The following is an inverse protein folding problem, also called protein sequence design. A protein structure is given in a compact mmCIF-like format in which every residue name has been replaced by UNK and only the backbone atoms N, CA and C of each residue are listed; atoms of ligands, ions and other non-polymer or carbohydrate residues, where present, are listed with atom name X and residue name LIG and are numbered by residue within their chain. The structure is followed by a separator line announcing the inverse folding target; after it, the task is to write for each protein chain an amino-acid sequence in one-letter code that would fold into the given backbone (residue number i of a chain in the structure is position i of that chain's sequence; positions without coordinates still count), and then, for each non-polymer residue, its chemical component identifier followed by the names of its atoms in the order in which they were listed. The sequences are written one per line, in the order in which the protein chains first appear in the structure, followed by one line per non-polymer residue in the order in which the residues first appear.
data_IF_305918181925
#
_entry.id   IF_305918181925
#
_cell.length_a   1.000
_cell.length_b   1.000
_cell.length_c   1.000
_cell.angle_alpha   90.00
_cell.angle_beta   90.00
_cell.angle_gamma   90.00
#
_symmetry.space_group_name_H-M   'P 1'
#
loop_
_entity.id
_entity.type
_entity.pdbx_description
1 polymer ?
#
# COMPACT_ATOMS: atom_id res chain seq x y z
N UNK A 1 -45.69 53.19 -21.94
CA UNK A 1 -46.33 52.03 -21.46
C UNK A 1 -46.68 50.94 -22.73
N UNK A 2 -45.06 50.74 -23.35
CA UNK A 2 -45.65 49.97 -24.71
C UNK A 2 -44.63 49.18 -24.57
N UNK A 3 -43.56 48.36 -23.97
CA UNK A 3 -42.44 47.55 -23.64
C UNK A 3 -42.70 46.43 -23.11
N UNK A 4 -43.55 46.12 -22.03
CA UNK A 4 -43.55 45.47 -21.45
C UNK A 4 -44.62 44.23 -21.76
N UNK A 5 -45.34 43.94 -22.23
CA UNK A 5 -46.47 43.19 -23.71
C UNK A 5 -45.31 42.01 -24.52
N UNK A 6 -44.50 42.09 -24.65
CA UNK A 6 -43.92 41.49 -25.76
C UNK A 6 -42.93 40.52 -25.54
N UNK A 7 -42.59 40.46 -23.61
CA UNK A 7 -41.75 39.44 -23.44
C UNK A 7 -42.63 38.07 -22.49
N UNK A 8 -43.81 38.55 -22.10
CA UNK A 8 -44.71 37.53 -21.43
C UNK A 8 -45.30 36.68 -22.60
N UNK A 9 -45.22 36.74 -24.03
CA UNK A 9 -46.06 35.89 -24.69
C UNK A 9 -45.02 34.92 -25.55
N UNK A 10 -43.85 35.21 -25.19
CA UNK A 10 -42.47 34.20 -25.74
C UNK A 10 -42.44 33.55 -24.87
N UNK A 11 -42.64 33.36 -23.20
CA UNK A 11 -42.32 32.51 -22.40
C UNK A 11 -43.04 31.52 -22.40
N UNK A 12 -44.57 31.71 -22.51
CA UNK A 12 -45.51 30.76 -22.51
C UNK A 12 -45.66 30.20 -23.92
N UNK A 13 -44.84 30.61 -24.73
CA UNK A 13 -44.92 29.38 -25.96
C UNK A 13 -43.75 28.49 -25.42
N UNK A 14 -42.82 28.52 -24.86
CA UNK A 14 -41.75 28.10 -24.39
C UNK A 14 -41.72 26.64 -23.50
N UNK A 15 -42.85 27.33 -22.51
CA UNK A 15 -43.64 26.29 -21.67
C UNK A 15 -44.43 25.14 -22.15
N UNK A 16 -45.29 25.69 -23.29
CA UNK A 16 -46.04 24.30 -23.86
C UNK A 16 -45.56 23.63 -24.46
N UNK A 17 -44.05 23.66 -25.55
CA UNK A 17 -43.42 23.12 -25.82
C UNK A 17 -42.81 21.71 -25.29
N UNK A 18 -42.31 22.38 -24.26
CA UNK A 18 -41.39 21.26 -23.34
C UNK A 18 -42.35 20.61 -22.73
N UNK A 19 -43.25 20.71 -21.92
CA UNK A 19 -44.42 19.48 -21.59
C UNK A 19 -44.96 18.73 -22.61
N UNK A 20 -44.93 19.11 -23.51
CA UNK A 20 -45.67 18.15 -24.87
C UNK A 20 -44.62 17.33 -25.22
N UNK A 21 -43.22 17.74 -24.68
CA UNK A 21 -41.97 16.90 -25.11
C UNK A 21 -41.84 15.44 -23.88
N UNK A 22 -42.15 15.86 -22.68
CA UNK A 22 -41.94 15.05 -21.88
C UNK A 22 -42.91 14.06 -21.80
N UNK A 23 -44.56 14.68 -22.23
CA UNK A 23 -45.44 13.68 -22.07
C UNK A 23 -45.72 12.42 -23.18
N UNK A 24 -44.85 12.69 -24.61
CA UNK A 24 -44.79 11.73 -25.30
C UNK A 24 -43.69 10.61 -25.51
N UNK A 25 -42.74 11.08 -24.99
CA UNK A 25 -41.39 10.45 -24.82
C UNK A 25 -41.19 9.09 -23.52
N UNK A 26 -41.77 10.13 -22.37
CA UNK A 26 -41.31 9.18 -21.08
C UNK A 26 -42.93 8.12 -21.11
N UNK A 27 -43.98 8.39 -21.12
CA UNK A 27 -44.98 7.52 -20.77
C UNK A 27 -45.15 6.11 -21.33
N UNK A 28 -44.62 6.13 -22.66
CA UNK A 28 -44.39 4.87 -22.98
C UNK A 28 -43.45 3.85 -22.22
N UNK A 29 -42.27 4.88 -21.45
CA UNK A 29 -41.32 3.81 -20.63
C UNK A 29 -41.72 3.72 -19.49
N UNK A 30 -42.83 4.20 -18.87
CA UNK A 30 -43.17 4.60 -17.53
C UNK A 30 -44.32 3.16 -17.87
N UNK A 31 -44.88 2.76 -18.94
CA UNK A 31 -45.90 1.96 -18.72
C UNK A 31 -45.30 0.48 -19.22
N UNK A 32 -44.34 0.16 -19.22
CA UNK A 32 -43.35 -1.13 -19.79
C UNK A 32 -42.82 -1.78 -18.75
N UNK A 33 -43.94 -2.14 -17.38
CA UNK A 33 -43.38 -2.88 -16.19
C UNK A 33 -43.03 -4.03 -16.46
N UNK A 34 -43.41 -4.66 -17.51
CA UNK A 34 -43.38 -6.18 -17.99
C UNK A 34 -41.58 -6.32 -18.75
N UNK A 35 -40.99 -5.17 -19.10
CA UNK A 35 -39.49 -5.39 -19.40
C UNK A 35 -38.34 -5.55 -18.19
N UNK A 36 -38.94 -4.87 -17.03
CA UNK A 36 -37.84 -4.57 -16.18
C UNK A 36 -38.13 -6.63 -15.14
N UNK A 37 -39.15 -7.08 -15.32
CA UNK A 37 -39.24 -8.21 -14.54
C UNK A 37 -38.79 -9.42 -15.33
N UNK A 38 -38.64 -9.42 -16.65
CA UNK A 38 -37.94 -10.47 -17.49
C UNK A 38 -36.88 -10.50 -17.57
N UNK A 39 -35.58 -8.96 -17.05
CA UNK A 39 -34.34 -8.89 -16.94
C UNK A 39 -34.15 -9.38 -15.36
N UNK A 40 -34.69 -9.46 -14.44
CA UNK A 40 -34.74 -10.59 -13.42
C UNK A 40 -34.39 -11.96 -13.50
N UNK A 41 -35.21 -12.17 -14.73
CA UNK A 41 -34.83 -13.61 -14.83
C UNK A 41 -33.80 -14.26 -15.99
N UNK A 42 -33.21 -13.03 -16.43
CA UNK A 42 -31.74 -13.05 -17.24
C UNK A 42 -31.09 -13.48 -15.80
N UNK A 43 -31.06 -14.40 -15.30
CA UNK A 43 -30.08 -15.33 -14.71
C UNK A 43 -28.70 -15.16 -15.78
N UNK A 44 -27.54 -14.74 -15.49
CA UNK A 44 -25.98 -14.79 -15.07
C UNK A 44 -26.25 -16.21 -15.85
N UNK A 45 -26.13 -16.89 -16.84
CA UNK A 45 -25.72 -18.50 -17.21
C UNK A 45 -24.04 -17.54 -17.82
N UNK A 46 -23.88 -17.87 -16.33
CA UNK A 46 -22.57 -18.49 -16.39
C UNK A 46 -22.10 -18.96 -17.30
N UNK A 47 -21.55 -19.15 -18.65
CA UNK A 47 -21.63 -19.92 -19.21
C UNK A 47 -20.87 -20.97 -18.20
N UNK A 48 -21.23 -22.49 -18.47
CA UNK A 48 -20.58 -23.34 -17.78
C UNK A 48 -19.34 -23.99 -18.35
N UNK A 49 -18.67 -23.16 -19.00
CA UNK A 49 -17.91 -23.38 -20.11
C UNK A 49 -16.54 -22.42 -19.21
N UNK A 50 -16.69 -21.50 -18.62
CA UNK A 50 -15.99 -20.84 -17.51
C UNK A 50 -15.85 -21.28 -16.32
N UNK A 51 -15.77 -23.06 -15.92
CA UNK A 51 -14.70 -23.54 -15.29
C UNK A 51 -13.27 -23.80 -15.92
N UNK A 52 -12.58 -22.50 -16.55
CA UNK A 52 -11.20 -22.52 -16.50
C UNK A 52 -10.92 -22.96 -15.06
N UNK A 53 -10.01 -24.23 -15.38
CA UNK A 53 -9.76 -24.71 -14.25
C UNK A 53 -8.72 -23.65 -13.32
N UNK A 54 -9.33 -23.18 -12.18
CA UNK A 54 -8.95 -22.46 -10.99
C UNK A 54 -8.18 -23.45 -10.55
N UNK A 55 -7.62 -25.24 -10.87
CA UNK A 55 -6.43 -25.32 -10.09
C UNK A 55 -4.53 -24.63 -11.66
N UNK A 56 -5.12 -23.69 -11.99
CA UNK A 56 -3.96 -22.81 -12.36
C UNK A 56 -4.30 -21.59 -12.08
N UNK A 57 -4.65 -20.93 -11.20
CA UNK A 57 -4.18 -19.78 -10.69
C UNK A 57 -2.89 -18.74 -10.13
N UNK A 58 -2.09 -20.15 -9.30
CA UNK A 58 -0.76 -19.77 -8.93
C UNK A 58 -0.50 -21.43 -8.82
N UNK A 59 0.80 -21.49 -9.14
CA UNK A 59 1.25 -22.87 -9.02
C UNK A 59 3.02 -22.74 -7.75
N UNK A 60 3.24 -21.72 -6.68
CA UNK A 60 4.08 -21.78 -6.34
C UNK A 60 4.00 -22.33 -4.63
N UNK A 61 5.19 -23.07 -4.06
CA UNK A 61 5.03 -23.10 -2.88
C UNK A 61 4.37 -22.20 -1.52
N UNK A 62 4.15 -22.75 -1.00
CA UNK A 62 3.38 -21.98 0.14
C UNK A 62 4.68 -21.01 0.67
N UNK A 63 4.56 -19.52 1.32
CA UNK A 63 5.67 -19.07 1.67
C UNK A 63 5.53 -19.14 3.19
N UNK A 64 6.79 -19.18 3.74
CA UNK A 64 7.39 -19.68 5.30
C UNK A 64 8.05 -18.71 5.50
N UNK A 65 8.30 -18.79 6.71
CA UNK A 65 9.14 -17.28 7.65
C UNK A 65 10.30 -17.62 7.80
N UNK A 66 11.12 -18.74 7.49
CA UNK A 66 12.23 -19.58 8.16
C UNK A 66 13.08 -19.31 6.98
N UNK A 67 14.33 -18.61 6.79
CA UNK A 67 15.36 -18.25 5.78
C UNK A 67 15.89 -19.85 5.07
N UNK A 68 16.08 -19.90 4.08
CA UNK A 68 16.36 -20.53 3.10
C UNK A 68 17.97 -20.95 3.09
N UNK A 69 18.62 -20.08 3.64
CA UNK A 69 20.17 -19.92 3.91
C UNK A 69 20.34 -19.58 5.24
N UNK A 70 22.01 -20.18 6.06
CA UNK A 70 22.52 -20.03 6.79
C UNK A 70 23.15 -18.33 6.93
N UNK A 71 22.28 -17.46 7.79
CA UNK A 71 22.18 -16.01 8.32
C UNK A 71 23.63 -16.34 8.88
N UNK A 72 23.75 -16.88 9.78
CA UNK A 72 24.88 -16.60 10.33
C UNK A 72 26.10 -17.10 9.73
N UNK A 73 26.74 -17.88 8.67
CA UNK A 73 27.27 -17.98 8.23
C UNK A 73 27.62 -16.89 6.89
N UNK A 74 26.93 -16.52 6.35
CA UNK A 74 26.39 -15.72 5.55
C UNK A 74 27.04 -14.24 6.00
N UNK A 75 26.49 -13.83 7.00
CA UNK A 75 27.00 -12.39 8.20
C UNK A 75 28.66 -12.79 8.22
N UNK A 76 29.23 -13.62 8.41
CA UNK A 76 30.39 -14.48 8.92
C UNK A 76 31.64 -14.25 7.75
N UNK A 77 31.10 -14.66 6.84
CA UNK A 77 32.02 -15.08 5.36
C UNK A 77 31.73 -13.88 4.36
N UNK A 78 30.44 -13.91 4.21
CA UNK A 78 30.22 -13.08 2.57
C UNK A 78 30.27 -11.72 2.91
N UNK A 79 29.29 -11.11 4.22
CA UNK A 79 29.19 -9.18 3.74
C UNK A 79 30.31 -8.95 5.07
N UNK A 80 30.23 -7.46 4.15
CA UNK A 80 31.18 -6.43 5.16
C UNK A 80 30.07 -5.74 5.86
N UNK A 81 30.31 -5.77 7.08
CA UNK A 81 29.17 -5.23 8.07
C UNK A 81 28.76 -3.61 8.23
N UNK A 82 29.65 -2.83 7.40
CA UNK A 82 29.95 -1.53 6.81
C UNK A 82 29.35 -0.95 6.33
N UNK A 83 28.85 -0.79 5.23
CA UNK A 83 28.47 -0.35 4.52
C UNK A 83 26.56 -0.43 4.05
N UNK A 84 26.15 0.73 4.06
CA UNK A 84 24.93 1.11 3.29
C UNK A 84 24.89 0.43 1.93
N UNK A 85 23.44 -0.24 1.69
CA UNK A 85 23.40 -0.51 0.32
C UNK A 85 23.32 -0.05 -0.64
N UNK A 86 23.33 0.00 -2.60
CA UNK A 86 25.05 -0.51 -2.75
C UNK A 86 25.44 0.48 -3.28
N UNK A 87 26.54 1.38 -3.31
CA UNK A 87 27.76 2.09 -4.15
C UNK A 87 27.98 1.00 -5.57
N UNK A 88 28.57 1.43 -6.73
CA UNK A 88 28.72 0.94 -7.72
C UNK A 88 29.15 -0.26 -7.87
N UNK A 89 29.67 -1.07 -7.02
CA UNK A 89 30.24 -2.73 -7.04
C UNK A 89 29.88 -3.32 -5.97
N UNK A 90 29.03 -4.09 -6.29
CA UNK A 90 28.51 -5.22 -5.36
C UNK A 90 29.95 -5.81 -4.76
N UNK A 91 31.14 -6.04 -5.58
CA UNK A 91 31.94 -6.69 -5.25
C UNK A 91 32.88 -6.08 -3.78
N UNK A 92 32.55 -4.78 -3.85
CA UNK A 92 33.18 -4.10 -2.19
C UNK A 92 32.32 -4.35 -1.38
N UNK A 93 31.23 -5.22 -1.55
CA UNK A 93 30.44 -5.94 0.02
C UNK A 93 30.72 -6.64 0.42
N UNK A 94 31.61 -7.89 -0.58
CA UNK A 94 31.88 -9.20 -0.68
C UNK A 94 33.18 -9.12 0.37
N UNK A 95 33.48 -10.37 1.67
CA UNK A 95 34.94 -10.36 2.08
C UNK A 95 35.57 -11.04 0.88
N UNK A 96 36.80 -10.46 0.23
CA UNK A 96 37.71 -11.19 -0.24
C UNK A 96 37.89 -12.77 -0.58
N UNK A 97 37.33 -13.38 0.29
CA UNK A 97 37.20 -15.07 0.13
C UNK A 97 35.71 -15.73 0.20
N UNK A 98 34.84 -14.48 -0.13
CA UNK A 98 33.55 -15.06 -0.36
C UNK A 98 33.03 -15.99 -1.47
N UNK A 99 33.85 -16.29 -2.49
CA UNK A 99 33.58 -16.92 -3.49
C UNK A 99 34.12 -18.63 -3.13
N UNK A 100 34.58 -19.11 -1.69
CA UNK A 100 35.03 -20.13 -1.21
C UNK A 100 33.50 -20.95 -0.84
N UNK A 101 32.64 -20.25 -0.27
CA UNK A 101 31.61 -20.50 0.39
C UNK A 101 29.88 -20.48 -0.46
N UNK A 102 29.85 -21.38 -0.53
CA UNK A 102 28.64 -21.84 -1.34
C UNK A 102 27.24 -20.63 -0.96
N UNK A 103 26.79 -20.59 0.04
CA UNK A 103 25.79 -19.74 0.21
C UNK A 103 26.33 -18.47 -0.19
N UNK A 104 27.57 -18.07 -0.17
CA UNK A 104 27.54 -16.45 -0.44
C UNK A 104 27.48 -16.61 -2.11
N UNK A 105 27.24 -17.65 -3.10
CA UNK A 105 27.14 -17.99 -4.55
C UNK A 105 25.94 -17.66 -4.18
N UNK A 106 25.09 -18.76 -3.72
CA UNK A 106 23.78 -18.85 -3.87
C UNK A 106 23.22 -17.57 -3.40
N UNK A 107 23.35 -16.73 -2.50
CA UNK A 107 22.70 -15.59 -2.02
C UNK A 107 22.90 -14.35 -3.32
N UNK A 108 24.00 -13.96 -3.84
CA UNK A 108 24.32 -13.29 -4.32
C UNK A 108 23.37 -13.55 -6.15
N UNK A 109 23.55 -14.70 -6.56
CA UNK A 109 23.16 -15.25 -7.59
C UNK A 109 21.30 -14.65 -7.49
N UNK A 110 20.62 -15.09 -6.01
CA UNK A 110 19.16 -14.96 -5.60
C UNK A 110 19.40 -13.22 -5.73
N UNK A 111 20.30 -12.67 -5.16
CA UNK A 111 20.10 -11.01 -5.25
C UNK A 111 20.32 -10.73 -7.06
N UNK A 112 21.09 -11.17 -7.92
CA UNK A 112 21.28 -11.07 -9.10
C UNK A 112 20.05 -11.08 -9.95
N UNK A 113 19.48 -12.39 -9.55
CA UNK A 113 17.67 -12.99 -10.36
C UNK A 113 16.73 -11.93 -10.12
N UNK A 114 16.65 -11.43 -9.29
CA UNK A 114 15.75 -10.69 -8.96
C UNK A 114 15.80 -8.99 -9.49
N UNK A 115 17.04 -8.31 -8.84
CA UNK A 115 17.58 -7.14 -8.52
C UNK A 115 18.61 -7.13 -9.60
N UNK A 116 18.15 -5.79 -10.22
CA UNK A 116 19.22 -4.49 -11.14
C UNK A 116 19.57 -3.32 -10.73
N UNK A 117 20.48 -3.60 -9.94
CA UNK A 117 20.85 -2.48 -9.33
C UNK A 117 22.13 -1.88 -10.11
N UNK A 118 22.24 -0.52 -10.52
CA UNK A 118 23.42 0.87 -11.41
C UNK A 118 23.61 1.92 -10.91
N UNK A 119 24.65 2.29 -10.13
CA UNK A 119 24.80 3.67 -10.04
C UNK A 119 24.87 4.72 -10.98
N UNK A 120 24.56 5.53 -10.96
CA UNK A 120 25.22 6.74 -12.40
C UNK A 120 25.88 7.97 -11.87
N UNK A 121 26.82 9.00 -12.31
CA UNK A 121 26.92 10.17 -11.85
C UNK A 121 26.64 11.11 -12.48
N UNK A 122 25.71 12.05 -12.10
CA UNK A 122 25.13 13.05 -12.85
C UNK A 122 25.34 14.51 -12.34
N UNK A 123 26.74 15.12 -13.54
CA UNK A 123 27.58 16.17 -13.48
C UNK A 123 26.73 17.77 -13.34
N UNK A 124 26.83 18.59 -12.67
CA UNK A 124 26.01 20.13 -12.28
C UNK A 124 26.77 20.84 -12.27
N UNK A 125 26.91 21.92 -13.04
CA UNK A 125 27.51 22.94 -12.88
C UNK A 125 26.94 24.28 -12.48
N UNK A 126 27.09 25.08 -11.68
CA UNK A 126 26.00 26.18 -11.32
C UNK A 126 26.89 27.89 -11.39
N UNK A 127 26.36 28.44 -12.24
CA UNK A 127 26.67 30.00 -12.69
C UNK A 127 27.13 30.54 -10.95
N UNK A 128 27.87 31.34 -11.12
CA UNK A 128 28.59 31.88 -10.19
C UNK A 128 28.09 32.96 -9.06
N UNK A 129 26.85 32.94 -9.11
CA UNK A 129 25.63 33.44 -8.36
C UNK A 129 24.41 32.47 -7.78
N UNK A 130 24.58 31.61 -8.70
CA UNK A 130 23.46 30.64 -7.99
C UNK A 130 24.33 29.31 -7.03
N UNK A 131 25.85 29.10 -7.29
CA UNK A 131 26.84 28.39 -6.56
C UNK A 131 26.87 29.24 -4.97
N UNK A 132 27.04 30.65 -4.92
CA UNK A 132 26.85 30.89 -3.49
C UNK A 132 25.41 30.90 -3.02
N UNK A 133 24.54 30.89 -3.70
CA UNK A 133 23.01 30.58 -2.98
C UNK A 133 22.86 28.87 -2.69
N UNK A 134 24.02 27.92 -3.61
CA UNK A 134 23.49 26.67 -2.76
C UNK A 134 25.10 26.63 -1.69
N UNK A 135 25.96 27.29 -1.77
CA UNK A 135 26.70 27.49 -0.57
C UNK A 135 25.53 27.74 0.69
N UNK A 136 24.90 28.44 0.64
CA UNK A 136 24.41 29.24 1.66
C UNK A 136 23.53 28.31 2.18
N UNK A 137 22.77 27.48 1.02
CA UNK A 137 21.70 26.04 1.03
C UNK A 137 22.62 24.93 2.29
N UNK A 138 23.68 24.57 1.55
CA UNK A 138 24.45 23.85 2.38
C UNK A 138 25.57 24.25 4.10
N UNK A 139 25.10 25.17 4.03
CA UNK A 139 25.92 25.97 5.13
C UNK A 139 26.98 26.12 4.83
N UNK A 140 27.44 26.39 3.59
CA UNK A 140 28.74 26.41 3.33
C UNK A 140 29.79 24.78 3.60
N UNK A 141 29.20 24.15 3.64
CA UNK A 141 30.24 22.53 3.66
C UNK A 141 30.40 22.32 2.33
N UNK A 142 31.87 22.30 2.37
CA UNK A 142 32.54 21.95 1.10
C UNK A 142 32.09 20.34 0.70
N UNK A 143 32.22 19.49 1.85
CA UNK A 143 32.28 18.43 0.81
C UNK A 143 30.73 18.39 0.33
N UNK A 144 29.59 18.45 1.41
CA UNK A 144 28.14 18.45 0.23
C UNK A 144 27.64 19.44 -1.19
N UNK A 145 28.76 20.78 -0.91
CA UNK A 145 28.68 21.16 -2.12
C UNK A 145 29.35 20.22 -3.38
N UNK A 146 30.36 19.75 -3.00
CA UNK A 146 31.06 18.74 -4.40
C UNK A 146 30.60 17.76 -4.44
N UNK A 147 29.23 16.66 -3.92
CA UNK A 147 28.58 15.86 -4.21
C UNK A 147 27.55 16.28 -4.55
N UNK A 148 27.10 17.83 -4.52
CA UNK A 148 26.08 18.57 -5.30
C UNK A 148 26.58 18.36 -6.98
N UNK A 149 27.49 18.77 -7.45
CA UNK A 149 28.15 19.29 -8.37
C UNK A 149 28.47 17.99 -9.17
N UNK A 150 28.60 16.41 -8.16
CA UNK A 150 28.75 15.27 -9.20
C UNK A 150 27.83 14.51 -7.65
N UNK A 151 26.60 14.40 -8.22
CA UNK A 151 25.92 13.83 -7.81
C UNK A 151 25.24 11.87 -8.22
N UNK A 152 25.80 11.55 -7.06
CA UNK A 152 25.54 9.76 -6.81
C UNK A 152 24.32 9.43 -7.03
N UNK A 153 23.46 8.51 -8.02
CA UNK A 153 22.29 8.38 -8.29
C UNK A 153 21.88 6.91 -8.04
N UNK A 154 21.53 6.28 -7.48
CA UNK A 154 21.47 5.18 -7.33
C UNK A 154 19.86 4.29 -7.86
N UNK A 155 19.95 3.18 -8.73
CA UNK A 155 18.74 3.30 -9.59
C UNK A 155 18.77 1.47 -9.21
N UNK A 156 17.34 0.92 -8.94
CA UNK A 156 17.16 -0.24 -8.61
C UNK A 156 15.63 -0.69 -9.04
N UNK A 157 15.61 -1.82 -9.82
CA UNK A 157 14.48 -2.42 -10.24
C UNK A 157 14.71 -3.63 -9.64
N UNK A 158 13.17 -3.74 -9.69
CA UNK A 158 12.85 -5.62 -9.29
C UNK A 158 12.76 -5.95 -10.99
N UNK A 159 13.33 -7.07 -11.10
CA UNK A 159 12.86 -7.30 -12.52
C UNK A 159 11.61 -8.15 -12.70
N UNK A 160 11.02 -8.44 -11.75
CA UNK A 160 9.83 -9.23 -12.03
C UNK A 160 8.61 -8.32 -11.49
N UNK A 161 8.73 -7.38 -10.62
CA UNK A 161 8.04 -6.51 -10.24
C UNK A 161 8.04 -5.73 -11.52
N UNK A 162 8.71 -5.15 -12.18
CA UNK A 162 9.13 -3.78 -12.40
C UNK A 162 9.49 -2.63 -11.23
N UNK A 163 8.77 -2.79 -10.04
CA UNK A 163 9.05 -1.58 -9.54
C UNK A 163 10.73 -0.66 -9.46
N UNK A 164 10.52 0.53 -9.91
CA UNK A 164 11.89 0.85 -10.02
C UNK A 164 12.45 2.21 -8.59
N UNK A 165 13.08 2.11 -8.52
CA UNK A 165 13.75 3.31 -7.39
C UNK A 165 14.65 3.61 -7.49
N UNK A 166 14.88 5.28 -7.36
CA UNK A 166 15.93 6.00 -7.15
C UNK A 166 16.01 6.44 -6.15
N UNK A 167 17.42 6.24 -5.23
CA UNK A 167 18.01 6.75 -4.33
C UNK A 167 18.80 8.08 -4.82
N UNK A 168 18.90 9.28 -4.04
CA UNK A 168 19.85 10.42 -4.19
C UNK A 168 19.35 11.34 -2.73
N UNK A 169 20.05 10.82 -1.94
CA UNK A 169 20.13 11.78 -0.37
C UNK A 169 20.02 13.16 -0.67
N UNK A 170 21.08 13.69 -1.92
CA UNK A 170 20.62 14.83 -1.70
C UNK A 170 19.89 15.62 -2.32
N UNK A 171 18.42 15.16 -2.73
CA UNK A 171 17.27 15.65 -2.53
C UNK A 171 16.71 16.06 -1.39
N UNK A 172 17.09 15.02 -0.52
CA UNK A 172 16.16 15.78 0.55
C UNK A 172 16.71 16.72 1.43
N UNK A 173 17.60 17.60 1.12
CA UNK A 173 18.09 18.69 1.31
C UNK A 173 18.16 20.24 0.50
N UNK A 174 16.71 19.94 -0.55
CA UNK A 174 16.12 20.71 -1.10
C UNK A 174 15.48 22.03 -0.29
N UNK A 175 15.65 23.11 -0.34
CA UNK A 175 14.68 24.22 0.52
C UNK A 175 13.29 23.31 0.29
N UNK A 176 12.44 23.67 1.74
CA UNK A 176 11.22 23.23 1.29
C UNK A 176 10.30 23.76 2.16
N UNK A 177 9.34 24.69 2.47
CA UNK A 177 8.68 25.50 3.07
C UNK A 177 8.39 24.88 3.99
N UNK A 178 8.20 25.16 4.82
CA UNK A 178 7.60 24.87 6.68
C UNK A 178 6.40 24.72 6.32
N UNK A 179 5.62 23.98 7.18
CA UNK A 179 4.31 24.19 7.38
C UNK A 179 3.69 25.53 7.76
N UNK A 180 2.64 26.07 7.15
CA UNK A 180 2.10 27.52 7.93
C UNK A 180 1.72 27.43 9.54
N UNK A 181 1.07 25.80 9.74
CA UNK A 181 0.88 25.68 11.27
C UNK A 181 1.43 24.71 11.76
N UNK A 182 1.47 24.20 13.19
CA UNK A 182 2.16 23.28 13.78
C UNK A 182 1.56 21.95 13.95
N UNK A 183 2.39 20.92 13.28
CA UNK A 183 1.20 19.75 13.30
C UNK A 183 0.54 19.30 14.46
N UNK A 184 1.09 19.52 15.67
CA UNK A 184 0.17 18.89 16.58
C UNK A 184 -1.01 20.22 16.97
N UNK A 185 -0.69 21.34 16.62
CA UNK A 185 -1.91 22.27 16.35
C UNK A 185 -2.77 21.93 15.52
N UNK A 186 -2.37 21.65 14.41
CA UNK A 186 -3.28 21.29 13.33
C UNK A 186 -4.56 19.87 13.68
N UNK A 187 -3.59 19.09 14.16
CA UNK A 187 -3.86 17.69 14.36
C UNK A 187 -5.50 18.10 15.24
N UNK A 188 -4.90 18.70 16.94
CA UNK A 188 -5.94 18.73 17.61
C UNK A 188 -7.34 19.75 17.66
N UNK A 189 -6.66 20.61 16.44
CA UNK A 189 -8.17 21.21 16.03
C UNK A 189 -9.03 20.95 14.77
N UNK A 190 -8.23 19.68 14.11
CA UNK A 190 -9.00 19.02 12.98
C UNK A 190 -9.86 18.25 13.78
N UNK A 191 -9.37 17.41 14.89
CA UNK A 191 -10.32 16.29 15.65
C UNK A 191 -11.70 17.22 16.49
N UNK A 192 -11.06 18.22 16.81
CA UNK A 192 -12.19 19.02 17.93
C UNK A 192 -13.41 19.23 17.43
N UNK A 193 -12.45 19.78 15.40
CA UNK A 193 -13.58 20.44 15.02
C UNK A 193 -14.38 18.99 14.41
N UNK A 194 -14.00 17.92 13.37
CA UNK A 194 -14.53 17.30 13.19
C UNK A 194 -15.30 15.90 13.90
N UNK A 195 -15.26 16.36 15.28
CA UNK A 195 -16.14 15.52 16.05
C UNK A 195 -17.22 15.80 16.37
N UNK A 196 -17.12 16.95 16.53
CA UNK A 196 -19.06 17.60 16.93
C UNK A 196 -20.10 17.01 16.14
N UNK A 197 -19.86 16.86 14.59
CA UNK A 197 -20.66 16.24 13.42
C UNK A 197 -20.48 15.63 12.78
N UNK A 198 -19.49 14.52 13.45
CA UNK A 198 -18.79 12.77 12.74
C UNK A 198 -20.53 11.89 12.38
N UNK A 199 -20.59 11.86 11.17
CA UNK A 199 -21.17 10.93 10.69
C UNK A 199 -20.92 9.06 11.00
N UNK A 200 -19.83 9.18 11.45
CA UNK A 200 -19.28 7.85 12.09
C UNK A 200 -19.14 7.81 13.20
N UNK A 201 -19.36 8.85 14.65
CA UNK A 201 -19.52 8.92 15.80
C UNK A 201 -21.22 8.46 16.34
N UNK A 202 -22.05 8.97 15.03
CA UNK A 202 -23.41 8.25 15.13
C UNK A 202 -23.70 6.94 14.54
N UNK A 203 -22.79 6.18 13.93
CA UNK A 203 -22.64 5.14 13.53
C UNK A 203 -24.02 4.67 13.08
N UNK A 204 -25.20 4.35 14.47
CA UNK A 204 -26.45 3.76 14.23
C UNK A 204 -27.45 4.40 13.49
N UNK A 205 -27.35 5.62 13.09
CA UNK A 205 -28.51 6.64 12.17
C UNK A 205 -27.54 7.21 10.86
N UNK A 206 -26.50 7.02 10.84
CA UNK A 206 -25.96 7.63 10.08
C UNK A 206 -24.85 7.06 8.83
N UNK A 207 -25.14 5.50 8.93
CA UNK A 207 -24.24 4.67 8.27
C UNK A 207 -24.64 3.39 7.83
N UNK A 208 -24.72 3.17 6.25
CA UNK A 208 -25.10 2.03 5.80
C UNK A 208 -25.02 0.98 6.49
N UNK A 209 -25.38 0.11 5.99
CA UNK A 209 -25.76 -1.33 6.86
C UNK A 209 -25.84 -2.19 5.34
N UNK A 210 -24.85 -3.51 5.18
CA UNK A 210 -25.54 -4.30 3.94
C UNK A 210 -26.21 -5.41 4.08
N UNK A 211 -25.85 -6.32 3.61
CA UNK A 211 -26.79 -7.57 3.58
C UNK A 211 -26.56 -8.55 4.68
N UNK A 212 -24.71 -7.98 4.95
CA UNK A 212 -25.16 -8.86 6.38
C UNK A 212 -24.93 -8.22 7.57
N UNK A 213 -25.56 -6.96 7.41
CA UNK A 213 -26.22 -6.40 8.70
C UNK A 213 -25.10 -6.04 9.52
N UNK A 214 -25.20 -4.93 10.14
CA UNK A 214 -24.10 -4.24 11.32
C UNK A 214 -23.49 -5.18 12.00
N UNK A 215 -22.58 -5.22 11.60
CA UNK A 215 -21.07 -6.21 13.04
C UNK A 215 -20.49 -5.47 13.42
N UNK A 216 -20.53 -5.79 14.98
CA UNK A 216 -19.91 -4.82 16.07
C UNK A 216 -19.04 -5.84 17.16
N UNK A 217 -18.83 -5.08 18.22
CA UNK A 217 -17.67 -5.69 18.86
C UNK A 217 -17.26 -4.18 20.01
N UNK A 218 -16.51 -4.78 20.92
CA UNK A 218 -15.87 -3.71 22.25
C UNK A 218 -15.62 -2.37 21.60
N UNK A 219 -15.27 -2.60 20.81
CA UNK A 219 -13.95 -1.16 20.10
C UNK A 219 -14.19 -0.63 18.78
N UNK A 220 -14.86 -1.67 18.17
CA UNK A 220 -15.46 -1.34 16.47
C UNK A 220 -16.56 -1.45 15.92
N UNK A 221 -17.05 -1.42 14.80
CA UNK A 221 -17.98 -1.65 14.12
C UNK A 221 -17.98 -1.61 12.68
N UNK A 222 -18.38 -2.31 11.92
CA UNK A 222 -19.05 -2.31 10.07
C UNK A 222 -19.68 -1.17 9.92
N UNK A 223 -20.27 -0.81 8.50
CA UNK A 223 -20.83 0.06 7.65
C UNK A 223 -20.82 0.04 6.41
N UNK A 224 -21.97 -0.35 5.87
CA UNK A 224 -21.56 -0.94 4.08
C UNK A 224 -20.72 0.84 4.03
N UNK A 225 -20.35 0.33 2.73
CA UNK A 225 -19.37 1.77 2.30
C UNK A 225 -21.27 2.23 1.05
N UNK A 226 -20.81 3.60 1.85
CA UNK A 226 -22.66 3.88 0.77
C UNK A 226 -22.58 4.24 -0.93
N UNK A 227 -21.21 4.60 -1.44
CA UNK A 227 -20.43 4.38 -2.82
C UNK A 227 -19.22 3.36 -3.05
N UNK A 228 -20.30 2.13 -2.96
CA UNK A 228 -19.24 0.62 -3.03
C UNK A 228 -18.32 0.89 -4.71
N UNK A 229 -17.59 0.81 -4.63
CA UNK A 229 -16.79 0.48 -5.97
C UNK A 229 -16.77 -1.39 -5.89
N UNK A 230 -17.47 -2.16 -5.26
CA UNK A 230 -16.88 -3.44 -5.73
C UNK A 230 -18.27 -4.26 -4.66
N UNK A 231 -19.04 -5.23 -5.31
CA UNK A 231 -20.05 -6.26 -4.61
C UNK A 231 -19.96 -6.19 -2.83
N UNK A 232 -18.92 -6.88 -2.93
CA UNK A 232 -18.31 -7.28 -1.33
C UNK A 232 -17.52 -5.92 -0.67
N UNK A 233 -18.09 -4.69 0.23
CA UNK A 233 -17.24 -3.83 -0.38
C UNK A 233 -17.81 -2.71 1.14
N UNK A 234 -16.92 -2.79 2.49
CA UNK A 234 -17.77 -2.35 3.83
C UNK A 234 -16.78 -1.67 4.31
N UNK A 235 -16.71 -0.89 5.28
CA UNK A 235 -15.92 -0.27 6.19
C UNK A 235 -15.85 -0.29 7.11
N UNK A 236 -15.09 -0.68 8.37
CA UNK A 236 -15.03 -0.74 9.81
C UNK A 236 -13.74 0.21 10.49
N UNK A 237 -15.02 0.88 12.04
CA UNK A 237 -14.30 2.00 12.35
C UNK A 237 -14.24 1.72 13.70
N UNK A 238 -13.03 2.30 14.29
CA UNK A 238 -12.97 1.94 15.97
C UNK A 238 -14.25 2.82 16.06
N UNK A 239 -14.68 2.75 17.62
CA UNK A 239 -15.92 3.93 17.72
C UNK A 239 -14.67 5.36 18.82
N UNK A 240 -13.57 5.43 18.83
CA UNK A 240 -12.46 6.31 18.71
C UNK A 240 -12.45 7.19 17.72
N UNK A 241 -12.77 8.45 17.41
CA UNK A 241 -12.72 9.51 16.52
C UNK A 241 -11.13 10.03 16.02
N UNK A 242 -10.60 10.03 17.40
CA UNK A 242 -9.06 10.58 17.42
C UNK A 242 -7.96 9.50 16.74
N UNK A 243 -7.39 9.54 15.66
CA UNK A 243 -6.43 8.31 15.35
C UNK A 243 -5.25 8.36 16.50
N UNK A 244 -4.81 9.75 17.16
CA UNK A 244 -3.75 9.42 17.87
C UNK A 244 -3.58 8.48 19.07
N UNK A 245 -5.13 8.33 19.42
CA UNK A 245 -5.74 7.64 20.52
C UNK A 245 -6.31 6.65 20.63
N UNK A 246 -6.05 6.07 19.25
CA UNK A 246 -5.87 4.68 19.00
C UNK A 246 -5.03 3.16 19.87
N UNK A 247 -5.82 2.36 20.56
CA UNK A 247 -4.94 1.81 20.63
C UNK A 247 -5.05 0.12 20.19
N UNK A 248 -4.11 -0.37 21.18
CA UNK A 248 -3.88 -1.83 20.21
C UNK A 248 -5.59 -2.53 20.30
N UNK A 249 -6.02 -2.42 21.50
CA UNK A 249 -7.19 -3.47 21.59
C UNK A 249 -8.24 -3.01 20.18
N UNK A 250 -8.50 -1.52 20.08
CA UNK A 250 -9.21 -1.08 19.15
C UNK A 250 -8.88 -1.54 17.92
N UNK A 251 -7.30 -1.19 17.07
CA UNK A 251 -6.75 -1.68 16.15
C UNK A 251 -6.95 -3.32 15.94
N UNK A 252 -6.73 -3.86 16.87
CA UNK A 252 -7.51 -5.38 17.00
C UNK A 252 -8.68 -6.01 16.61
N UNK A 253 -9.79 -5.36 17.63
CA UNK A 253 -10.83 -5.01 16.99
C UNK A 253 -11.52 -4.36 15.43
N UNK A 254 -11.13 -3.57 15.41
CA UNK A 254 -11.31 -2.97 13.95
C UNK A 254 -10.95 -4.40 12.91
N UNK A 255 -9.93 -4.76 12.79
CA UNK A 255 -9.08 -5.77 11.93
C UNK A 255 -9.70 -7.27 12.26
N UNK A 256 -9.88 -7.85 13.41
CA UNK A 256 -10.97 -9.02 13.59
C UNK A 256 -11.85 -8.89 12.92
N UNK A 257 -12.64 -7.53 13.35
CA UNK A 257 -14.14 -7.49 12.98
C UNK A 257 -14.17 -7.67 11.39
N UNK A 258 -13.20 -6.94 10.61
CA UNK A 258 -13.37 -7.23 9.31
C UNK A 258 -13.43 -8.68 8.68
N UNK A 259 -11.98 -9.11 9.63
CA UNK A 259 -11.95 -11.18 9.19
C UNK A 259 -12.96 -12.09 9.33
N UNK A 260 -14.20 -11.61 10.16
CA UNK A 260 -15.33 -11.96 10.39
C UNK A 260 -16.10 -11.73 9.21
N UNK A 261 -16.00 -10.35 8.67
CA UNK A 261 -17.19 -9.96 7.88
C UNK A 261 -16.68 -10.67 6.46
N UNK A 262 -15.33 -11.27 6.09
CA UNK A 262 -14.83 -11.41 5.18
C UNK A 262 -15.37 -12.59 5.05
N UNK A 263 -15.61 -13.71 6.21
CA UNK A 263 -15.97 -15.02 6.38
C UNK A 263 -17.28 -15.26 5.89
N UNK A 264 -18.05 -13.87 6.30
CA UNK A 264 -19.68 -14.39 6.05
C UNK A 264 -19.94 -13.38 4.99
N UNK A 265 -19.26 -12.98 4.33
CA UNK A 265 -19.40 -12.68 2.60
C UNK A 265 -19.27 -13.74 2.14
N UNK A 266 -18.21 -14.78 2.75
CA UNK A 266 -17.71 -15.65 1.20
C UNK A 266 -18.71 -16.61 1.76
N UNK A 267 -19.35 -16.67 2.95
CA UNK A 267 -20.24 -17.92 3.32
C UNK A 267 -21.57 -17.45 2.29
N UNK A 268 -22.06 -16.24 2.40
CA UNK A 268 -23.05 -15.44 1.62
C UNK A 268 -22.48 -15.81 -0.02
N UNK A 269 -21.34 -15.91 -0.75
CA UNK A 269 -20.90 -15.73 -1.92
C UNK A 269 -19.99 -16.20 -1.92
N UNK A 270 -19.82 -17.69 -1.90
CA UNK A 270 -18.59 -18.38 -2.15
C UNK A 270 -17.18 -18.06 -3.19
N UNK A 271 -18.14 -17.42 -4.41
CA UNK A 271 -17.47 -16.96 -5.73
C UNK A 271 -15.70 -16.14 -4.61
N UNK A 272 -16.51 -15.15 -4.23
CA UNK A 272 -15.98 -13.88 -3.47
C UNK A 272 -14.77 -14.55 -2.28
N UNK A 273 -13.47 -14.43 -2.98
CA UNK A 273 -12.60 -15.57 -2.29
C UNK A 273 -11.06 -14.57 -1.98
N UNK A 274 -11.31 -13.33 -2.63
CA UNK A 274 -9.54 -12.38 -2.40
C UNK A 274 -10.14 -11.23 -1.71
N UNK A 275 -9.92 -11.22 0.02
CA UNK A 275 -10.17 -10.32 0.82
C UNK A 275 -8.48 -9.17 0.63
N UNK A 276 -9.21 -8.23 0.42
CA UNK A 276 -8.15 -6.86 0.51
C UNK A 276 -8.89 -5.63 1.93
N UNK A 277 -7.71 -5.38 2.28
CA UNK A 277 -8.35 -3.94 3.36
C UNK A 277 -7.45 -2.83 3.10
N UNK A 278 -7.84 -1.82 3.04
CA UNK A 278 -6.99 -0.57 2.53
C UNK A 278 -7.38 0.52 3.66
N UNK A 279 -6.40 1.49 3.90
CA UNK A 279 -6.75 1.99 4.88
C UNK A 279 -5.53 3.48 4.30
N UNK A 280 -6.27 4.67 4.76
CA UNK A 280 -5.97 6.26 4.45
C UNK A 280 -6.31 6.89 5.72
N UNK A 281 -5.18 7.13 6.36
CA UNK A 281 -5.18 8.06 7.40
C UNK A 281 -5.43 9.97 7.43
N UNK A 282 -6.50 10.14 7.81
CA UNK A 282 -6.06 12.04 7.32
C UNK A 282 -6.53 11.89 5.98
N UNK A 283 -7.03 13.67 5.89
CA UNK A 283 -7.35 14.12 4.37
C UNK A 283 -5.59 13.95 3.57
N UNK A 284 -4.66 14.30 3.99
CA UNK A 284 -3.36 14.11 3.62
C UNK A 284 -3.14 12.68 2.66
N UNK A 285 -3.71 11.81 3.70
CA UNK A 285 -3.45 10.12 3.27
C UNK A 285 -4.29 9.71 2.13
N UNK A 286 -5.32 10.53 2.13
CA UNK A 286 -6.42 10.54 1.08
C UNK A 286 -7.84 10.31 1.52
N UNK A 287 -8.12 9.92 3.56
CA UNK A 287 -9.26 9.60 3.88
C UNK A 287 -10.12 10.64 3.64
N UNK A 288 -11.02 10.51 3.06
CA UNK A 288 -12.65 11.12 2.81
C UNK A 288 -13.18 11.86 4.16
N UNK A 289 -12.88 11.32 5.18
CA UNK A 289 -13.34 11.48 6.69
C UNK A 289 -12.30 11.52 7.38
N UNK A 290 -12.06 12.18 8.45
CA UNK A 290 -10.88 12.46 9.86
C UNK A 290 -11.33 11.24 10.63
N UNK A 291 -12.44 10.51 10.77
CA UNK A 291 -12.79 9.38 12.29
C UNK A 291 -12.02 8.15 11.49
N UNK A 292 -11.08 7.57 12.01
CA UNK A 292 -9.93 6.53 11.56
C UNK A 292 -11.32 5.18 10.71
N UNK A 293 -10.87 5.04 9.60
CA UNK A 293 -11.80 3.95 8.88
C UNK A 293 -11.15 2.86 7.62
N UNK A 294 -11.21 1.69 7.57
CA UNK A 294 -10.47 0.95 6.62
C UNK A 294 -11.80 0.59 5.89
N UNK A 295 -11.31 0.62 4.62
CA UNK A 295 -12.47 -0.06 3.74
C UNK A 295 -12.01 -1.83 3.66
N UNK A 296 -12.86 -2.58 3.65
CA UNK A 296 -12.73 -4.08 2.97
C UNK A 296 -13.53 -4.41 1.49
N UNK A 297 -12.63 -5.48 1.09
CA UNK A 297 -13.26 -5.41 0.00
C UNK A 297 -12.73 -7.18 -0.11
N UNK A 298 -14.01 -8.15 -1.05
CA UNK A 298 -13.91 -9.28 -1.06
C UNK A 298 -14.47 -9.51 -2.74
N UNK A 299 -13.31 -9.77 -3.56
CA UNK A 299 -13.17 -10.12 -4.90
C UNK A 299 -13.63 -10.98 -5.14
N UNK A 300 -14.47 -12.16 -6.57
CA UNK A 300 -14.19 -12.99 -7.03
C UNK A 300 -13.08 -13.67 -7.92
N UNK A 301 -12.70 -13.06 -8.36
CA UNK A 301 -11.31 -13.21 -9.32
C UNK A 301 -10.07 -13.03 -8.89
N UNK A 302 -9.67 -12.25 -8.68
CA UNK A 302 -8.14 -12.10 -8.66
C UNK A 302 -8.71 -10.56 -7.27
N UNK A 303 -6.86 -10.58 -6.56
CA UNK A 303 -6.58 -9.24 -6.00
C UNK A 303 -6.85 -8.06 -6.82
N UNK A 304 -6.83 -6.81 -6.16
CA UNK A 304 -6.80 -5.35 -6.86
C UNK A 304 -5.10 -5.02 -7.57
N UNK A 305 -5.13 -4.27 -8.25
CA UNK A 305 -4.57 -3.30 -9.04
C UNK A 305 -2.94 -3.78 -8.73
N UNK A 306 -1.77 -3.69 -7.97
CA UNK A 306 -0.65 -3.41 -7.61
C UNK A 306 -0.07 -4.64 -6.99
N UNK A 307 -1.28 -5.46 -6.53
CA UNK A 307 -0.94 -6.99 -5.99
C UNK A 307 -1.63 -7.78 -6.63
N UNK A 308 -2.12 -7.60 -7.60
CA UNK A 308 -2.15 -8.67 -8.57
C UNK A 308 -0.65 -8.82 -9.64
N UNK A 309 -0.38 -7.75 -9.55
CA UNK A 309 1.12 -7.60 -10.39
C UNK A 309 1.92 -8.28 -9.49
N UNK A 310 2.21 -8.07 -8.75
CA UNK A 310 3.20 -8.77 -7.49
C UNK A 310 3.09 -10.45 -7.54
N UNK A 311 1.42 -10.68 -7.66
CA UNK A 311 1.04 -12.29 -7.75
C UNK A 311 1.84 -12.46 -9.27
N UNK A 312 0.87 -12.17 -10.35
CA UNK A 312 2.23 -12.50 -11.30
C UNK A 312 3.28 -12.60 -11.63
N UNK A 313 4.28 -11.37 -10.62
CA UNK A 313 5.56 -11.63 -10.46
C UNK A 313 6.19 -13.02 -10.05
N UNK A 314 5.43 -13.45 -8.85
CA UNK A 314 5.28 -14.40 -8.10
C UNK A 314 5.61 -15.82 -8.83
N UNK A 315 4.68 -15.74 -9.67
CA UNK A 315 4.47 -17.17 -10.96
C UNK A 315 5.16 -16.49 -12.49
N UNK A 316 6.00 -16.19 -12.19
CA UNK A 316 6.72 -15.91 -13.13
C UNK A 316 8.51 -16.43 -12.73
N UNK A 317 8.64 -15.23 -11.54
CA UNK A 317 9.41 -16.27 -10.55
C UNK A 317 9.50 -17.66 -10.38
N UNK A 318 8.86 -18.30 -10.09
CA UNK A 318 8.65 -19.24 -9.91
C UNK A 318 8.53 -20.44 -11.34
N UNK A 319 8.35 -20.03 -12.58
CA UNK A 319 8.23 -21.11 -13.91
C UNK A 319 9.51 -20.57 -14.30
N UNK A 320 10.37 -19.66 -14.18
CA UNK A 320 11.70 -19.01 -14.80
C UNK A 320 12.88 -20.42 -14.34
N UNK A 321 12.38 -20.94 -13.34
CA UNK A 321 13.52 -21.93 -12.96
C UNK A 321 13.19 -23.57 -14.05
N UNK A 322 14.22 -23.47 -14.58
CA UNK A 322 13.53 -25.15 -15.77
C UNK A 322 13.99 -26.18 -14.60
N UNK A 323 14.48 -26.55 -13.78
CA UNK A 323 14.26 -27.63 -12.94
C UNK A 323 12.96 -27.37 -12.19
N UNK A 324 12.30 -28.37 -11.90
CA UNK A 324 11.04 -28.75 -11.31
C UNK A 324 11.37 -29.08 -9.98
N UNK A 325 12.35 -29.45 -9.76
CA UNK A 325 12.65 -29.84 -8.41
C UNK A 325 13.19 -28.87 -7.91
N UNK A 326 13.71 -27.95 -8.33
CA UNK A 326 14.22 -26.47 -7.78
C UNK A 326 13.03 -25.87 -8.06
N UNK A 327 12.16 -26.14 -8.66
CA UNK A 327 11.35 -24.70 -8.46
C UNK A 327 10.28 -24.70 -7.01
N UNK A 328 10.01 -26.77 -6.92
CA UNK A 328 9.16 -26.44 -5.45
C UNK A 328 9.84 -25.90 -4.23
N UNK A 329 11.65 -25.19 -4.47
CA UNK A 329 11.64 -24.60 -3.09
C UNK A 329 11.70 -23.33 -3.76
N UNK A 330 11.09 -22.64 -4.89
CA UNK A 330 11.16 -21.61 -4.97
C UNK A 330 9.64 -20.75 -4.67
N UNK A 331 9.32 -19.98 -3.47
CA UNK A 331 8.82 -18.76 -3.02
C UNK A 331 9.23 -17.26 -3.68
N UNK A 332 8.35 -16.55 -4.29
CA UNK A 332 8.82 -15.07 -4.31
C UNK A 332 9.06 -13.98 -3.37
N UNK A 333 8.22 -14.01 -2.89
CA UNK A 333 7.99 -13.47 -1.28
C UNK A 333 8.98 -14.09 -0.33
N UNK A 334 9.06 -15.41 -0.42
CA UNK A 334 10.47 -15.89 0.29
C UNK A 334 11.77 -15.45 0.19
N UNK A 335 11.87 -15.36 -1.40
CA UNK A 335 13.28 -14.69 -1.95
C UNK A 335 13.33 -13.27 -2.05
N UNK A 336 12.33 -12.57 -1.69
CA UNK A 336 12.09 -11.18 -1.20
C UNK A 336 12.95 -10.90 0.25
N UNK A 337 12.14 -11.62 0.95
CA UNK A 337 12.44 -11.82 2.51
C UNK A 337 13.66 -12.44 2.18
N UNK A 338 14.52 -12.90 2.10
CA UNK A 338 16.08 -13.46 2.12
C UNK A 338 16.63 -12.93 1.48
N UNK A 339 16.61 -12.17 0.22
CA UNK A 339 17.32 -10.77 0.35
C UNK A 339 17.26 -9.60 1.30
N UNK A 340 16.13 -9.12 1.94
CA UNK A 340 16.17 -8.73 2.43
C UNK A 340 17.32 -8.97 4.04
N UNK A 341 16.86 -10.32 4.38
CA UNK A 341 17.91 -10.70 5.17
C UNK A 341 19.19 -10.57 4.98
N UNK A 342 19.99 -10.91 3.86
CA UNK A 342 20.94 -10.72 3.64
C UNK A 342 21.68 -9.33 3.87
N UNK A 343 20.64 -8.59 3.64
CA UNK A 343 21.29 -6.92 2.94
C UNK A 343 20.56 -6.29 5.18
N UNK A 344 20.10 -7.19 6.01
CA UNK A 344 20.40 -6.89 7.45
C UNK A 344 19.24 -5.63 7.11
N UNK A 345 18.11 -5.62 6.17
CA UNK A 345 17.22 -4.98 6.59
C UNK A 345 15.35 -5.35 6.63
N UNK A 346 15.31 -6.42 7.56
CA UNK A 346 14.69 -6.95 8.35
C UNK A 346 14.39 -7.20 10.01
N UNK A 347 13.14 -6.97 10.49
CA UNK A 347 13.04 -7.71 11.59
C UNK A 347 12.33 -8.71 11.56
N UNK A 348 12.24 -9.68 12.59
CA UNK A 348 11.53 -10.58 12.47
C UNK A 348 11.24 -11.14 14.26
N UNK A 349 9.91 -11.37 13.70
CA UNK A 349 8.90 -10.96 15.07
C UNK A 349 8.17 -12.45 15.09
N UNK A 350 9.01 -13.68 15.69
CA UNK A 350 7.54 -14.92 16.50
C UNK A 350 6.92 -15.33 14.99
N UNK A 351 7.23 -15.58 13.33
CA UNK A 351 6.55 -15.10 12.29
C UNK A 351 5.84 -14.72 11.70
N UNK A 352 6.32 -13.26 12.13
CA UNK A 352 5.94 -12.12 11.52
C UNK A 352 7.21 -11.19 10.86
N UNK A 353 7.62 -10.87 9.89
CA UNK A 353 9.32 -9.91 9.06
C UNK A 353 8.71 -8.93 8.84
N UNK A 354 9.25 -8.00 9.40
CA UNK A 354 9.23 -6.48 8.76
C UNK A 354 9.98 -6.82 8.15
N UNK A 355 10.16 -5.65 6.72
CA UNK A 355 11.08 -5.11 5.57
C UNK A 355 10.79 -4.04 5.37
N UNK A 356 12.57 -3.03 5.32
CA UNK A 356 12.28 -1.70 4.13
C UNK A 356 12.75 -2.30 3.29
N UNK A 357 11.79 -2.43 2.61
CA UNK A 357 11.86 -2.79 0.58
C UNK A 357 12.78 -2.05 -0.04
N UNK A 358 14.07 -2.35 -0.49
CA UNK A 358 14.81 -2.01 -1.64
C UNK A 358 14.17 -0.60 -2.82
N UNK A 359 13.37 -1.19 -3.30
CA UNK A 359 12.56 -0.51 -3.85
C UNK A 359 11.38 -0.11 -3.32
N UNK A 360 11.24 0.98 -2.20
CA UNK A 360 10.88 1.71 -1.34
C UNK A 360 9.78 2.95 -2.50
N UNK A 361 8.88 2.93 -2.55
CA UNK A 361 7.80 3.99 -2.66
C UNK A 361 8.13 5.22 -2.69
N UNK A 362 8.36 5.52 -0.93
CA UNK A 362 9.03 6.51 -0.47
C UNK A 362 9.94 6.41 0.69
N UNK A 363 10.13 7.38 1.33
CA UNK A 363 10.93 6.92 2.63
C UNK A 363 9.86 6.53 3.89
N UNK A 364 10.69 5.07 4.79
CA UNK A 364 9.90 5.17 5.59
C UNK A 364 9.01 3.83 5.02
N UNK A 365 8.77 3.65 3.90
CA UNK A 365 8.04 2.64 3.22
C UNK A 365 8.41 1.05 4.29
N UNK A 366 7.08 0.05 4.72
CA UNK A 366 7.44 -0.67 4.97
C UNK A 366 6.63 -1.76 4.54
N UNK A 367 7.08 -3.18 4.29
CA UNK A 367 6.35 -4.18 4.24
C UNK A 367 6.11 -5.17 5.39
N UNK A 368 5.14 -5.94 5.51
CA UNK A 368 5.24 -6.96 6.74
C UNK A 368 4.81 -8.26 6.03
N UNK A 369 5.53 -9.22 6.40
CA UNK A 369 5.08 -10.45 5.97
C UNK A 369 4.70 -11.17 6.79
N UNK A 370 3.98 -12.28 6.96
CA UNK A 370 3.54 -13.67 7.90
C UNK A 370 2.94 -14.24 7.18
N UNK A 371 2.48 -15.86 8.09
CA UNK A 371 2.33 -17.10 7.56
C UNK A 371 0.43 -16.98 7.31
N UNK A 372 0.23 -16.71 8.61
CA UNK A 372 -0.78 -16.24 9.61
C UNK A 372 -1.13 -15.06 9.57
N UNK A 373 -2.72 -14.71 9.47
CA UNK A 373 -3.17 -13.30 10.08
C UNK A 373 -4.02 -13.60 11.46
N UNK A 374 -2.94 -12.73 12.48
CA UNK A 374 -3.43 -13.31 13.95
C UNK A 374 -3.32 -12.10 14.91
N UNK A 375 -2.84 -11.96 15.81
CA UNK A 375 -2.56 -10.96 17.06
C UNK A 375 -1.10 -10.72 17.02
N UNK A 376 -0.31 -11.27 16.52
CA UNK A 376 1.56 -11.13 16.48
C UNK A 376 1.40 -10.15 15.42
N UNK A 377 0.44 -10.78 13.89
CA UNK A 377 0.96 -9.51 12.88
C UNK A 377 0.12 -8.27 12.87
N UNK A 378 -1.30 -8.25 13.99
CA UNK A 378 -1.78 -6.71 14.39
C UNK A 378 -0.61 -6.31 15.43
N UNK A 379 -0.35 -6.92 16.26
CA UNK A 379 0.58 -6.11 16.97
C UNK A 379 2.08 -5.64 16.46
N UNK A 380 2.10 -6.07 15.37
CA UNK A 380 3.44 -5.55 14.67
C UNK A 380 2.57 -4.28 13.55
N UNK A 381 1.88 -4.43 12.97
CA UNK A 381 0.91 -3.05 12.19
C UNK A 381 1.04 -2.07 13.43
N UNK A 382 0.24 -2.40 14.27
CA UNK A 382 0.16 -1.09 15.29
C UNK A 382 1.38 -0.52 15.80
N UNK A 383 2.58 -1.47 16.44
CA UNK A 383 3.96 -0.66 16.46
C UNK A 383 4.47 0.20 15.27
N UNK A 384 4.45 -0.33 14.25
CA UNK A 384 4.64 0.61 13.06
C UNK A 384 4.02 2.28 13.03
N UNK A 385 2.41 2.16 13.26
CA UNK A 385 1.88 3.59 13.00
C UNK A 385 2.10 3.83 14.33
N UNK A 386 2.65 3.43 15.85
CA UNK A 386 2.89 4.10 16.69
C UNK A 386 4.49 4.52 16.31
N UNK A 387 5.62 3.99 15.69
CA UNK A 387 6.72 4.54 15.22
C UNK A 387 6.50 5.90 14.31
N UNK A 388 5.44 5.57 13.44
CA UNK A 388 5.04 6.41 12.80
C UNK A 388 4.28 8.14 13.30
N UNK A 389 3.85 7.53 14.34
CA UNK A 389 3.07 9.06 15.03
C UNK A 389 4.08 9.49 16.16
N UNK A 390 4.90 8.33 16.75
CA UNK A 390 5.98 8.88 17.86
C UNK A 390 6.77 9.19 17.56
N UNK A 391 7.53 8.37 16.78
CA UNK A 391 8.94 8.61 16.41
C UNK A 391 9.50 9.63 14.75
N UNK A 392 8.18 9.77 14.16
CA UNK A 392 8.37 10.24 13.27
C UNK A 392 7.42 12.03 12.43
N UNK A 393 6.68 11.79 13.82
CA UNK A 393 5.58 12.64 13.67
C UNK A 393 4.57 12.85 12.56
N UNK A 394 4.49 11.60 12.00
CA UNK A 394 3.69 11.61 10.87
C UNK A 394 2.43 11.20 11.05
N UNK A 395 1.22 11.84 10.66
CA UNK A 395 0.22 11.03 11.10
C UNK A 395 -0.87 10.45 9.82
N UNK A 396 -0.78 10.99 8.70
CA UNK A 396 -1.03 10.98 7.70
C UNK A 396 -0.23 9.58 6.55
N UNK A 397 -0.74 8.41 6.44
CA UNK A 397 -0.61 7.47 5.26
C UNK A 397 -1.38 6.99 5.02
N UNK A 398 -1.06 5.99 4.07
CA UNK A 398 -1.96 4.79 3.15
C UNK A 398 -1.34 3.51 3.17
N UNK A 399 -2.33 2.36 3.62
CA UNK A 399 -1.42 1.00 3.45
C UNK A 399 -2.65 0.05 2.74
N UNK A 400 -1.96 -1.04 2.60
CA UNK A 400 -2.74 -2.01 2.02
C UNK A 400 -2.91 -3.63 3.02
N UNK A 401 -3.84 -4.12 3.27
CA UNK A 401 -3.31 -5.88 3.09
C UNK A 401 -4.09 -6.30 2.68
N UNK A 402 -3.58 -7.55 2.24
CA UNK A 402 -3.56 -8.91 1.21
C UNK A 402 -3.54 -9.75 2.20
N UNK A 403 -5.04 -10.72 2.06
CA UNK A 403 -5.06 -12.00 3.03
C UNK A 403 -5.14 -12.78 1.79
N UNK A 404 -4.73 -14.61 2.14
CA UNK A 404 -4.90 -15.10 1.23
C UNK A 404 -5.76 -15.22 0.90
N UNK A 405 -6.33 -16.32 -0.41
CA UNK A 405 -7.47 -16.18 -0.44
C UNK A 405 -8.30 -17.34 0.40
N UNK A 406 -9.68 -16.84 0.18
CA UNK A 406 -10.15 -17.87 1.60
C UNK A 406 -10.72 -19.52 0.55
N UNK A 407 -10.64 -20.02 1.40
CA UNK A 407 -11.04 -21.56 1.10
C UNK A 407 -10.13 -22.14 -0.13
N UNK A 408 -8.44 -22.09 0.20
CA UNK A 408 -7.77 -22.06 -0.73
C UNK A 408 -7.90 -23.87 -1.27
N UNK A 409 -7.39 -23.58 -2.22
CA UNK A 409 -7.32 -25.28 -2.94
C UNK A 409 -6.60 -26.27 -2.10
N UNK A 410 -6.56 -27.61 -2.60
CA UNK A 410 -6.69 -28.57 -1.54
C UNK A 410 -5.10 -28.94 -0.91
N UNK A 411 -4.19 -28.19 -2.13
CA UNK A 411 -3.02 -28.26 -1.56
C UNK A 411 -2.13 -27.07 -0.90
N UNK A 412 -2.53 -25.80 -0.71
CA UNK A 412 -1.99 -24.60 -0.11
C UNK A 412 -0.68 -23.97 -1.48
N UNK A 413 -0.72 -24.60 -2.94
CA UNK A 413 0.02 -23.91 -3.15
C UNK A 413 -0.33 -22.95 -4.26
N UNK A 414 0.37 -22.08 -4.16
CA UNK A 414 0.15 -20.50 -5.14
C UNK A 414 -0.71 -19.74 -3.80
N UNK A 415 -0.81 -19.83 -2.98
CA UNK A 415 -1.20 -18.89 -2.12
C UNK A 415 0.25 -17.73 -1.36
N UNK A 416 -0.35 -16.60 -1.92
CA UNK A 416 -0.04 -15.24 -1.04
C UNK A 416 0.70 -15.74 0.55
N UNK A 417 1.45 -14.50 0.65
CA UNK A 417 1.28 -14.62 2.37
C UNK A 417 0.01 -13.37 2.90
N UNK A 418 0.15 -13.52 4.43
CA UNK A 418 -0.27 -11.95 4.47
C UNK A 418 0.77 -10.99 4.27
N UNK A 419 0.31 -10.15 3.50
CA UNK A 419 1.22 -9.02 3.28
C UNK A 419 0.38 -7.99 3.61
N UNK A 420 1.20 -6.91 4.20
CA UNK A 420 0.73 -5.42 4.40
C UNK A 420 1.99 -4.42 4.31
N UNK A 421 1.43 -3.16 3.54
CA UNK A 421 2.54 -2.67 3.09
C UNK A 421 1.83 -0.97 3.79
N UNK A 422 2.67 -0.34 4.35
CA UNK A 422 1.93 0.94 4.45
C UNK A 422 3.39 1.75 4.20
N UNK A 423 3.17 3.15 4.13
CA UNK A 423 3.91 4.36 3.60
C UNK A 423 3.45 5.47 3.80
N UNK A 424 4.66 6.26 4.16
CA UNK A 424 3.68 7.63 4.91
C UNK A 424 3.44 8.69 3.91
N UNK A 425 2.23 9.48 4.33
CA UNK A 425 2.20 10.22 3.48
C UNK A 425 2.25 11.82 3.97
N UNK A 426 2.36 13.11 3.51
CA UNK A 426 2.86 14.18 3.80
C UNK A 426 2.42 14.65 5.29
N UNK A 427 3.39 15.79 5.62
CA UNK A 427 2.94 16.21 7.09
C UNK A 427 1.52 16.87 6.69
N UNK A 428 0.72 16.54 7.66
CA UNK A 428 -0.55 16.84 7.95
C UNK A 428 -1.31 18.53 7.72
N UNK A 429 0.16 19.25 8.16
CA UNK A 429 -0.41 20.50 8.05
C UNK A 429 0.01 21.31 6.51
N UNK A 430 0.77 20.49 5.92
CA UNK A 430 1.58 20.77 4.70
C UNK A 430 0.72 20.93 3.48
N UNK A 431 0.79 22.17 2.33
CA UNK A 431 0.01 22.60 0.92
C UNK A 431 0.41 21.76 0.32
N UNK A 432 1.69 20.97 0.34
CA UNK A 432 2.48 20.12 -1.15
C UNK A 432 1.87 19.24 -0.91
N UNK A 433 1.41 18.68 -2.47
CA UNK A 433 0.76 17.73 -2.68
C UNK A 433 2.45 16.81 -2.45
N UNK A 434 2.36 15.82 -2.36
CA UNK A 434 3.55 14.30 -2.42
C UNK A 434 4.04 13.21 -3.31
N UNK A 435 2.23 13.39 -3.91
CA UNK A 435 2.46 12.23 -4.88
C UNK A 435 2.28 13.07 -6.11
N UNK A 436 3.37 13.17 -7.14
CA UNK A 436 3.57 13.58 -8.87
C UNK A 436 3.44 13.03 -9.59
N UNK A 437 3.29 13.63 -10.93
CA UNK A 437 3.35 12.88 -12.00
C UNK A 437 4.97 11.29 -12.11
N UNK A 438 5.91 11.91 -11.06
CA UNK A 438 7.22 10.67 -11.14
C UNK A 438 6.61 9.78 -10.38
N UNK A 439 5.80 9.85 -9.06
CA UNK A 439 5.32 8.46 -8.29
C UNK A 439 4.11 8.08 -8.73
N UNK A 440 3.27 8.71 -9.67
CA UNK A 440 2.23 7.76 -10.27
C UNK A 440 2.22 7.03 -11.89
N UNK A 441 2.96 7.69 -12.69
CA UNK A 441 3.61 7.52 -13.97
C UNK A 441 4.41 6.91 -14.58
N UNK A 442 5.55 7.12 -13.44
CA UNK A 442 7.00 6.74 -13.78
C UNK A 442 7.62 5.74 -13.18
N UNK A 443 8.35 6.62 -11.54
CA UNK A 443 9.87 5.86 -11.22
C UNK A 443 9.65 6.66 -9.51
N UNK A 444 9.77 5.83 -8.57
CA UNK A 444 9.94 6.00 -6.98
C UNK A 444 10.92 6.82 -7.06
N UNK A 445 11.38 7.87 -6.00
CA UNK A 445 12.76 8.59 -5.97
C UNK A 445 12.54 8.40 -4.34
N UNK A 446 13.59 8.36 -3.30
CA UNK A 446 13.84 8.40 -2.12
C UNK A 446 15.15 9.05 -2.02
N UNK A 447 14.44 10.16 -0.74
CA UNK A 447 16.06 10.50 -0.29
C UNK A 447 16.87 10.27 1.00
N UNK A 448 16.89 8.73 0.84
CA UNK A 448 17.45 8.23 2.31
C UNK A 448 17.62 6.47 1.81
N UNK A 449 18.63 6.10 2.22
CA UNK A 449 19.15 4.36 1.45
C UNK A 449 18.34 3.44 2.89
N UNK A 450 18.19 2.52 2.19
CA UNK A 450 17.23 1.77 3.12
C UNK A 450 17.70 1.41 4.64
N UNK A 451 19.19 1.33 4.17
CA UNK A 451 20.28 0.86 5.49
C UNK A 451 19.87 1.91 6.73
N UNK A 452 20.03 3.26 6.12
CA UNK A 452 20.03 3.99 7.06
C UNK A 452 18.42 4.64 7.89
N UNK A 453 17.19 4.41 6.83
CA UNK A 453 15.86 3.84 6.81
C UNK A 453 15.34 2.84 7.96
N UNK A 454 16.25 1.89 8.35
CA UNK A 454 15.82 0.47 8.64
C UNK A 454 16.83 0.62 10.45
N UNK A 455 17.72 1.06 10.68
CA UNK A 455 18.37 1.67 11.95
C UNK A 455 17.35 2.49 12.37
N UNK A 456 16.82 3.10 11.83
CA UNK A 456 15.99 3.92 12.46
C UNK A 456 14.40 3.51 13.20
N UNK A 457 13.79 2.68 11.88
CA UNK A 457 13.32 1.63 12.56
C UNK A 457 13.44 0.58 13.20
N UNK A 458 14.34 0.02 13.49
CA UNK A 458 14.64 -0.71 14.48
C UNK A 458 13.86 -0.51 15.92
N UNK A 459 14.79 0.49 15.94
CA UNK A 459 13.93 1.46 17.43
C UNK A 459 13.10 1.67 17.30
N UNK A 460 11.81 0.97 16.85
CA UNK A 460 10.96 1.15 16.76
C UNK A 460 9.67 0.05 17.68
N UNK A 461 10.78 -0.91 17.73
CA UNK A 461 10.32 -2.35 17.86
C UNK A 461 11.28 -2.93 19.33
N UNK A 462 12.05 -1.94 20.03
CA UNK A 462 13.28 -2.25 21.33
C UNK A 462 12.54 -2.37 22.40
N UNK A 463 11.34 -2.35 22.35
CA UNK A 463 9.84 -2.44 23.42
C UNK A 463 8.73 -3.45 23.08
N UNK A 464 9.27 -4.26 22.09
CA UNK A 464 8.53 -5.47 21.90
C UNK A 464 9.33 -6.67 22.43
#
# INVERSE_FOLDING_TARGET
MMTKLFESKKKCLIVGVISGIFLTILLPQLLNKNKWEKNKQQTYHVNKKNEHDFAEYSQWPPFLTDPTFDLTLWRKHCWINQVSLPSQDPQLYYKKNYTAYTVCKDVISLINSIYNMKTNIAKVEYPEIFAQKIRKIFNYDNTLYAKALQQELYFVINKYTFEHTVYNPLRGRRPVQSPEVPVEQYLNETMEKTSKNCDLCNYQNMTAIDSLGRMENRYAYSAANAFKFDQWHSMFMPKQHDITKLTFEELKDVLTLAWKWFQAAHKESPLHRFPTILWDSLPHGGASQVHPHIHATLHSDHYYGQFESIRFASERYYRDYDNVSKRREKNFFRAIQDIHMAFNLTISFNGVTVLVPITSHKEYDIIVLAENFDERFIKVIYQIIQGYFNKLKQFSFSSCLYLPPLSPNQDDSGLTPVYYRIVPRGQVSSLLSEVSSLDLLSIYNVNKFPADLFSEIITWFEKM
#
